data_IF_175839746224
#
_entry.id   IF_175839746224
#
_cell.length_a   1.000
_cell.length_b   1.000
_cell.length_c   1.000
_cell.angle_alpha   90.00
_cell.angle_beta   90.00
_cell.angle_gamma   90.00
#
_symmetry.space_group_name_H-M   'P 1'
#
loop_
_entity.id
_entity.type
_entity.pdbx_description
1 polymer ?
#
# COMPACT_ATOMS: atom_id res chain seq x y z
N UNK A 1 3.45 17.49 -24.01
CA UNK A 1 4.00 16.22 -23.30
C UNK A 1 4.16 15.89 -21.88
N UNK A 2 3.72 15.21 -21.37
CA UNK A 2 4.42 14.92 -20.25
C UNK A 2 5.63 14.75 -19.60
N UNK A 3 6.38 15.07 -18.76
CA UNK A 3 7.60 14.96 -18.87
C UNK A 3 8.28 13.75 -18.54
N UNK A 4 7.03 12.99 -17.45
CA UNK A 4 7.28 11.92 -17.21
C UNK A 4 7.43 10.60 -18.46
N UNK A 5 6.49 10.96 -19.40
CA UNK A 5 6.20 10.17 -20.68
C UNK A 5 7.39 10.13 -21.67
N UNK A 6 8.06 11.55 -21.70
CA UNK A 6 8.94 11.93 -22.55
C UNK A 6 10.31 10.67 -21.91
N UNK A 7 10.46 11.32 -20.18
CA UNK A 7 11.84 10.64 -20.29
C UNK A 7 11.76 8.96 -20.52
N UNK A 8 10.84 8.43 -19.95
CA UNK A 8 10.48 7.20 -20.06
C UNK A 8 11.11 6.46 -21.37
N UNK A 9 10.01 7.51 -22.88
CA UNK A 9 10.44 7.13 -24.13
C UNK A 9 11.81 7.11 -24.17
N UNK A 10 12.66 8.06 -23.76
CA UNK A 10 14.14 8.18 -24.16
C UNK A 10 14.88 7.24 -23.63
N UNK A 11 14.69 6.93 -22.09
CA UNK A 11 15.31 5.85 -21.39
C UNK A 11 14.92 4.26 -22.28
N UNK A 12 13.69 4.24 -22.34
CA UNK A 12 13.19 3.20 -23.51
C UNK A 12 14.27 2.75 -24.47
N UNK A 13 14.66 3.94 -25.49
CA UNK A 13 15.39 3.95 -26.45
C UNK A 13 16.74 4.29 -26.19
N UNK A 14 17.33 4.86 -25.67
CA UNK A 14 18.63 4.42 -25.55
C UNK A 14 18.96 3.07 -25.13
N UNK A 15 17.95 1.91 -24.45
CA UNK A 15 18.41 0.84 -24.10
C UNK A 15 18.82 0.72 -22.37
N UNK A 16 18.35 1.52 -22.05
CA UNK A 16 18.54 1.90 -20.16
C UNK A 16 17.70 0.80 -19.51
N UNK A 17 16.90 0.93 -19.78
CA UNK A 17 15.63 -0.20 -19.51
C UNK A 17 15.21 -0.74 -20.94
N UNK A 18 14.22 -1.50 -19.98
CA UNK A 18 13.81 -2.70 -21.41
C UNK A 18 12.14 -2.69 -21.15
N UNK A 19 11.55 -2.20 -20.06
CA UNK A 19 10.14 -2.08 -20.28
C UNK A 19 9.60 -0.99 -19.30
N UNK A 20 8.78 -0.24 -19.01
CA UNK A 20 7.94 0.44 -18.11
C UNK A 20 6.90 0.05 -17.78
N UNK A 21 6.33 0.32 -16.16
CA UNK A 21 5.23 0.11 -15.31
C UNK A 21 4.81 1.22 -14.99
N UNK A 22 3.86 1.86 -15.52
CA UNK A 22 3.03 3.00 -15.44
C UNK A 22 1.83 2.98 -15.55
N UNK A 23 0.73 3.82 -16.00
CA UNK A 23 -0.57 4.20 -15.80
C UNK A 23 -1.08 4.01 -17.16
N UNK A 24 -2.50 3.45 -18.11
CA UNK A 24 -3.01 3.57 -18.59
C UNK A 24 -4.00 3.88 -18.54
N UNK A 25 -5.32 4.58 -19.39
CA UNK A 25 -6.42 5.31 -19.66
C UNK A 25 -7.33 4.00 -19.70
N UNK A 26 -8.28 3.50 -18.86
CA UNK A 26 -9.48 2.30 -19.51
C UNK A 26 -10.56 3.01 -19.85
N UNK A 27 -11.76 2.34 -19.82
CA UNK A 27 -13.15 3.08 -20.83
C UNK A 27 -13.15 4.15 -20.19
N UNK A 28 -13.59 4.73 -19.17
CA UNK A 28 -13.90 5.66 -18.86
C UNK A 28 -12.87 6.86 -18.06
N UNK A 29 -13.07 7.99 -18.17
CA UNK A 29 -12.33 8.90 -17.70
C UNK A 29 -11.36 9.10 -16.49
N UNK A 30 -12.02 8.52 -16.25
CA UNK A 30 -11.52 7.68 -14.13
C UNK A 30 -10.90 6.77 -14.20
N UNK A 31 -11.27 5.76 -14.78
CA UNK A 31 -10.27 4.88 -14.62
C UNK A 31 -9.10 4.53 -15.79
N UNK A 32 -8.41 4.53 -14.80
CA UNK A 32 -7.02 4.37 -14.66
C UNK A 32 -6.19 3.43 -13.81
N UNK A 33 -5.53 2.74 -14.68
CA UNK A 33 -5.14 1.12 -14.68
C UNK A 33 -3.45 0.87 -14.66
N UNK A 34 -2.88 0.31 -14.10
CA UNK A 34 -1.56 -0.04 -13.74
C UNK A 34 -1.33 -1.02 -15.36
N UNK A 35 0.01 -0.42 -16.35
CA UNK A 35 -0.19 -1.31 -17.57
C UNK A 35 1.38 -1.27 -17.75
N UNK A 36 1.86 -2.23 -18.53
CA UNK A 36 3.16 -2.40 -18.96
C UNK A 36 3.71 -1.79 -20.36
N UNK A 37 4.91 -1.32 -20.63
CA UNK A 37 5.10 -0.73 -21.98
C UNK A 37 6.43 -1.32 -21.66
N UNK A 38 6.50 -1.54 -23.06
CA UNK A 38 8.21 -2.23 -23.62
C UNK A 38 8.44 -1.78 -24.83
N UNK A 39 7.49 -0.93 -25.75
CA UNK A 39 8.11 0.17 -26.56
C UNK A 39 8.01 1.43 -27.14
N UNK A 40 8.73 2.44 -27.49
CA UNK A 40 8.12 3.74 -27.34
C UNK A 40 6.91 3.79 -27.77
N UNK A 41 6.00 2.82 -28.93
CA UNK A 41 5.19 2.92 -29.55
C UNK A 41 4.07 2.83 -28.37
N UNK A 42 3.54 1.67 -27.80
CA UNK A 42 2.90 1.37 -26.74
C UNK A 42 3.21 2.74 -25.45
N UNK A 43 3.93 3.53 -25.25
CA UNK A 43 4.28 4.89 -24.40
C UNK A 43 3.45 5.33 -25.25
N UNK A 44 2.15 5.59 -26.18
CA UNK A 44 1.52 6.52 -26.66
C UNK A 44 0.11 6.26 -25.68
N UNK A 45 0.21 5.06 -24.65
CA UNK A 45 -1.08 4.57 -24.17
C UNK A 45 -0.76 5.21 -22.77
N UNK A 46 1.11 5.61 -22.07
CA UNK A 46 0.99 6.11 -20.86
C UNK A 46 0.68 7.46 -20.56
N UNK A 47 -0.38 7.35 -19.33
CA UNK A 47 -1.07 8.36 -19.11
C UNK A 47 -0.32 8.75 -17.45
N UNK A 48 0.06 9.76 -17.09
CA UNK A 48 -0.34 10.32 -15.24
C UNK A 48 -0.70 11.19 -15.08
N UNK A 49 -1.27 11.44 -14.05
CA UNK A 49 -1.64 12.62 -13.53
C UNK A 49 -2.80 12.58 -12.84
N UNK A 50 -4.12 12.82 -12.10
CA UNK A 50 -4.78 12.80 -10.99
C UNK A 50 -5.99 11.68 -10.75
N UNK A 51 -6.03 11.08 -11.62
CA UNK A 51 -6.44 9.32 -11.31
C UNK A 51 -5.40 8.21 -11.35
N UNK A 52 -4.02 8.21 -11.39
CA UNK A 52 -2.59 7.71 -11.33
C UNK A 52 -3.05 7.12 -9.95
N UNK A 53 -4.40 6.76 -9.17
CA UNK A 53 -4.42 5.99 -7.73
C UNK A 53 -3.63 5.36 -7.39
N UNK A 54 -3.42 4.14 -8.44
CA UNK A 54 -2.91 2.73 -7.99
C UNK A 54 -1.35 2.92 -7.47
N UNK A 55 -1.12 1.74 -6.78
CA UNK A 55 0.46 1.75 -6.21
C UNK A 55 0.96 0.48 -6.84
N UNK A 56 1.95 1.30 -7.42
CA UNK A 56 2.79 0.28 -8.54
C UNK A 56 3.46 -0.43 -8.08
N UNK A 57 4.26 -0.36 -6.67
CA UNK A 57 5.35 -1.06 -6.37
C UNK A 57 4.90 -2.43 -5.99
N UNK A 58 3.93 -3.14 -6.25
CA UNK A 58 3.18 -4.54 -5.94
C UNK A 58 3.38 -5.73 -7.28
N UNK A 59 3.40 -4.51 -8.64
CA UNK A 59 3.81 -5.35 -9.47
C UNK A 59 5.14 -5.56 -10.36
N UNK A 60 6.03 -4.43 -9.55
CA UNK A 60 7.42 -4.87 -9.65
C UNK A 60 7.55 -6.11 -9.36
N UNK A 61 7.11 -7.25 -8.64
CA UNK A 61 7.46 -8.30 -8.16
C UNK A 61 7.94 -9.20 -9.48
N UNK A 62 7.04 -8.91 -10.64
CA UNK A 62 6.84 -10.20 -11.73
C UNK A 62 7.94 -9.44 -12.42
N UNK A 63 8.63 -8.64 -12.45
CA UNK A 63 10.39 -8.63 -13.24
C UNK A 63 11.38 -8.55 -12.30
N UNK A 64 11.14 -8.61 -10.73
CA UNK A 64 12.36 -9.02 -10.12
C UNK A 64 13.54 -9.92 -10.97
N UNK A 65 13.21 -10.77 -11.21
CA UNK A 65 14.05 -11.89 -12.22
C UNK A 65 14.63 -12.06 -13.27
N UNK A 66 13.28 -10.73 -14.03
CA UNK A 66 13.48 -10.49 -15.82
C UNK A 66 14.80 -10.05 -16.28
N UNK A 67 15.15 -10.42 -17.33
CA UNK A 67 16.46 -9.69 -17.96
C UNK A 67 15.97 -8.41 -18.71
N UNK A 68 17.18 -7.54 -17.82
CA UNK A 68 17.29 -6.24 -18.09
C UNK A 68 16.59 -5.50 -16.84
N UNK A 69 16.51 -4.01 -16.91
CA UNK A 69 15.92 -3.18 -15.89
C UNK A 69 14.64 -2.81 -16.51
N UNK A 70 13.62 -2.27 -15.51
CA UNK A 70 12.46 -2.15 -15.48
C UNK A 70 11.78 -0.62 -14.52
N UNK A 71 11.94 -0.07 -15.72
CA UNK A 71 11.23 1.15 -15.09
C UNK A 71 10.11 1.46 -14.37
N UNK A 72 10.15 2.25 -13.28
CA UNK A 72 8.85 1.98 -12.92
C UNK A 72 8.81 3.75 -12.11
N UNK A 73 7.41 4.23 -12.27
CA UNK A 73 6.84 5.63 -11.78
C UNK A 73 6.27 5.29 -10.62
N UNK A 74 6.83 5.99 -9.77
CA UNK A 74 6.39 5.86 -8.14
C UNK A 74 6.45 7.47 -7.47
N UNK A 75 4.44 7.49 -7.25
CA UNK A 75 4.53 8.45 -6.29
C UNK A 75 4.98 8.31 -4.62
N UNK A 76 5.43 9.66 -4.13
CA UNK A 76 6.53 9.73 -2.97
C UNK A 76 5.33 8.39 -1.77
N UNK A 77 4.03 8.09 -1.77
CA UNK A 77 4.26 7.29 -0.48
C UNK A 77 4.07 5.56 -1.57
N UNK A 78 4.15 5.89 -2.47
CA UNK A 78 4.35 4.39 -3.22
C UNK A 78 6.00 3.60 -3.01
N UNK A 79 6.86 4.84 -2.84
CA UNK A 79 8.14 4.53 -2.90
C UNK A 79 8.35 3.99 -1.26
N UNK A 80 7.56 4.10 -0.28
CA UNK A 80 7.80 3.34 0.90
C UNK A 80 6.97 2.32 0.95
N UNK A 81 6.36 1.94 -0.19
CA UNK A 81 5.90 0.42 -0.46
C UNK A 81 7.28 -0.32 -0.92
N UNK A 82 8.11 0.21 -2.30
CA UNK A 82 8.83 -0.23 -2.38
C UNK A 82 9.69 -0.35 -1.86
N UNK A 83 10.49 0.47 -1.11
CA UNK A 83 11.39 0.67 0.03
C UNK A 83 11.24 -0.62 1.15
N UNK A 84 9.79 -0.96 1.28
CA UNK A 84 9.82 -1.83 2.07
C UNK A 84 10.03 -3.60 1.45
N UNK A 85 9.76 -3.50 0.20
CA UNK A 85 9.66 -4.92 -0.77
C UNK A 85 11.48 -4.90 -0.88
N UNK A 86 11.97 -3.94 -0.84
CA UNK A 86 13.80 -4.18 -0.68
C UNK A 86 13.97 -4.39 0.72
N UNK A 87 13.70 -4.13 1.95
CA UNK A 87 13.88 -4.64 3.07
C UNK A 87 13.42 -5.97 3.09
N UNK A 88 12.45 -6.58 2.71
CA UNK A 88 11.76 -7.78 2.80
C UNK A 88 12.44 -8.80 1.81
N UNK A 89 13.40 -8.21 1.32
CA UNK A 89 14.09 -9.00 -0.29
C UNK A 89 13.97 -9.56 -1.02
N UNK A 90 12.72 -8.95 -1.40
CA UNK A 90 11.01 -9.13 -1.93
C UNK A 90 11.44 -8.25 -4.03
N UNK A 91 12.25 -7.10 -3.42
CA UNK A 91 13.48 -6.82 -4.80
C UNK A 91 14.09 -6.37 -4.87
N UNK A 92 14.84 -6.88 -5.73
CA UNK A 92 16.21 -6.24 -6.24
C UNK A 92 16.65 -5.20 -6.08
N UNK A 93 17.18 -3.92 -5.78
CA UNK A 93 17.09 -2.30 -6.39
C UNK A 93 17.80 -2.09 -7.50
N UNK A 94 18.51 -2.84 -7.70
CA UNK A 94 19.26 -3.07 -9.00
C UNK A 94 18.62 -3.06 -10.39
N UNK A 95 17.60 -4.08 -10.18
CA UNK A 95 16.83 -4.21 -11.99
C UNK A 95 15.64 -3.05 -12.08
N UNK A 96 15.39 -2.45 -10.97
CA UNK A 96 14.86 -1.23 -11.37
C UNK A 96 15.42 -0.20 -11.20
N UNK A 97 14.50 1.01 -12.51
CA UNK A 97 15.26 2.34 -12.76
C UNK A 97 13.85 3.63 -12.08
N UNK A 98 13.58 4.38 -11.08
CA UNK A 98 12.61 4.58 -10.73
C UNK A 98 12.49 5.64 -10.60
N UNK A 99 11.46 6.61 -11.34
CA UNK A 99 11.43 7.95 -10.82
C UNK A 99 10.04 8.51 -10.30
N UNK A 100 10.64 8.72 -9.46
CA UNK A 100 9.65 9.70 -8.92
C UNK A 100 9.06 10.58 -9.28
N UNK A 101 7.67 10.27 -8.97
CA UNK A 101 6.56 11.68 -9.65
C UNK A 101 5.86 12.28 -8.94
N UNK A 102 5.74 13.58 -9.02
CA UNK A 102 5.40 14.56 -8.31
C UNK A 102 3.81 13.84 -7.69
N UNK A 103 3.11 14.54 -6.86
CA UNK A 103 1.45 13.69 -6.55
C UNK A 103 0.93 15.05 -5.62
N UNK A 104 0.07 15.80 -6.55
CA UNK A 104 -1.28 16.76 -6.05
C UNK A 104 -2.10 16.18 -5.05
N UNK A 105 -1.98 14.77 -4.89
CA UNK A 105 -3.59 13.67 -4.61
C UNK A 105 -4.20 13.11 -6.34
N UNK A 106 -4.46 12.19 -5.68
CA UNK A 106 -5.28 10.96 -6.34
C UNK A 106 -6.96 11.11 -6.14
N UNK A 107 -7.58 11.16 -7.00
CA UNK A 107 -8.64 11.12 -7.12
C UNK A 107 -9.91 10.30 -7.96
N UNK A 108 -10.77 9.80 -7.74
CA UNK A 108 -11.53 9.19 -8.55
C UNK A 108 -13.19 9.91 -9.21
N UNK A 109 -14.11 9.48 -9.89
CA UNK A 109 -14.99 9.79 -9.65
C UNK A 109 -15.86 11.00 -8.49
N UNK A 110 -15.38 10.32 -7.14
CA UNK A 110 -16.14 11.28 -6.05
C UNK A 110 -15.27 12.10 -5.84
N UNK A 111 -13.93 12.35 -6.20
CA UNK A 111 -13.17 13.70 -5.48
C UNK A 111 -11.49 13.07 -5.15
N UNK A 112 -11.59 13.70 -4.19
CA UNK A 112 -10.05 13.12 -3.57
C UNK A 112 -10.11 11.47 -2.87
N UNK A 113 -9.18 10.80 -3.42
CA UNK A 113 -9.31 9.49 -2.51
C UNK A 113 -9.09 9.77 -1.04
N UNK A 114 -9.69 8.86 -0.60
CA UNK A 114 -9.71 9.03 1.26
C UNK A 114 -8.33 8.83 1.51
N UNK A 115 -7.39 8.12 1.00
CA UNK A 115 -5.61 7.67 1.14
C UNK A 115 -5.19 9.09 1.07
N UNK A 116 -5.59 9.93 0.04
CA UNK A 116 -4.95 11.42 -0.13
C UNK A 116 -5.56 12.23 1.02
N UNK A 117 -7.05 12.43 1.51
CA UNK A 117 -6.85 13.29 2.58
C UNK A 117 -6.33 13.19 3.72
N UNK A 118 -5.68 11.90 4.00
CA UNK A 118 -4.79 11.54 5.08
C UNK A 118 -3.72 11.21 4.56
N UNK A 119 -3.17 11.88 3.68
CA UNK A 119 -1.77 11.73 2.91
C UNK A 119 -0.48 12.44 4.25
N UNK A 120 0.48 10.91 4.32
CA UNK A 120 1.42 11.41 5.58
C UNK A 120 2.40 11.97 4.97
N UNK A 121 2.87 12.27 3.63
CA UNK A 121 4.09 13.40 3.31
C UNK A 121 4.27 13.14 1.74
N UNK A 122 5.71 13.86 1.46
CA UNK A 122 5.23 14.10 0.32
C UNK A 122 7.18 13.39 -0.44
N UNK A 123 7.97 13.31 0.56
CA UNK A 123 9.12 12.79 0.25
C UNK A 123 9.49 11.43 -0.09
N UNK A 124 10.05 11.51 -0.77
CA UNK A 124 10.53 9.78 -1.96
C UNK A 124 11.62 9.78 -1.33
N UNK A 125 11.27 7.73 -0.62
CA UNK A 125 12.26 6.94 -0.21
C UNK A 125 13.26 6.42 -1.17
N UNK A 126 12.62 5.92 -1.99
CA UNK A 126 13.77 5.60 -3.45
C UNK A 126 13.73 6.16 -4.61
N UNK A 127 14.36 6.42 -5.34
CA UNK A 127 14.45 6.60 -6.56
C UNK A 127 15.96 6.91 -7.39
N UNK A 128 15.48 7.29 -8.55
CA UNK A 128 16.93 7.27 -9.71
C UNK A 128 16.47 8.90 -9.83
N UNK A 129 15.69 8.81 -10.31
CA UNK A 129 15.45 10.74 -10.57
C UNK A 129 13.70 11.34 -10.23
N UNK A 130 14.00 12.72 -9.96
CA UNK A 130 12.47 12.81 -9.67
C UNK A 130 11.74 13.69 -10.46
N UNK A 131 10.83 13.96 -11.39
CA UNK A 131 10.06 14.60 -11.54
C UNK A 131 8.87 15.83 -11.30
N UNK A 132 8.80 16.72 -10.68
CA UNK A 132 7.79 17.03 -10.14
C UNK A 132 7.76 18.47 -10.26
N UNK A 133 6.99 19.30 -9.50
CA UNK A 133 6.17 20.67 -9.71
C UNK A 133 6.50 21.33 -8.00
N UNK A 134 6.74 22.51 -8.04
CA UNK A 134 6.37 23.21 -6.40
C UNK A 134 5.10 23.00 -6.25
N UNK A 135 3.78 22.64 -6.98
CA UNK A 135 2.88 22.19 -6.34
C UNK A 135 2.40 21.18 -5.87
N UNK A 136 3.16 19.78 -6.32
CA UNK A 136 3.85 18.88 -5.68
C UNK A 136 4.38 18.42 -4.49
N UNK A 137 4.79 19.31 -4.09
CA UNK A 137 5.34 19.11 -2.27
C UNK A 137 4.38 19.71 -1.51
N UNK A 138 3.40 20.40 -1.90
CA UNK A 138 2.42 20.29 -0.99
C UNK A 138 1.96 19.39 -0.53
N UNK A 139 1.38 18.99 0.94
CA UNK A 139 0.71 18.26 1.48
C UNK A 139 -0.80 18.50 0.99
N UNK A 140 -1.52 17.45 0.50
CA UNK A 140 -2.86 16.91 0.09
C UNK A 140 -3.52 16.94 1.52
N UNK A 141 -3.02 15.95 2.18
CA UNK A 141 -3.54 15.46 3.58
C UNK A 141 -4.35 16.29 4.13
N UNK A 142 -5.01 17.10 4.61
CA UNK A 142 -5.39 17.82 5.89
C UNK A 142 -5.93 17.10 7.47
N UNK A 143 -5.99 15.89 7.26
CA UNK A 143 -6.74 14.95 8.30
C UNK A 143 -5.72 14.20 9.04
N UNK A 144 -5.34 14.32 10.31
CA UNK A 144 -4.38 13.40 10.39
C UNK A 144 -5.32 11.51 10.48
N UNK A 145 -4.29 11.13 10.11
CA UNK A 145 -4.23 9.38 9.23
C UNK A 145 -4.80 8.95 10.08
N UNK A 146 -4.81 8.93 11.73
CA UNK A 146 -4.82 8.13 13.23
C UNK A 146 -6.48 8.76 13.93
N UNK A 147 -6.96 9.79 13.32
CA UNK A 147 -8.45 10.05 14.12
C UNK A 147 -9.60 9.07 13.69
N UNK A 148 -9.37 8.46 12.62
CA UNK A 148 -10.67 7.59 12.39
C UNK A 148 -10.27 5.99 13.27
N UNK A 149 -9.03 5.69 13.53
CA UNK A 149 -8.45 4.55 14.67
C UNK A 149 -9.07 4.99 15.87
N UNK A 150 -8.58 6.64 16.63
CA UNK A 150 -9.34 6.82 17.89
C UNK A 150 -10.65 7.43 17.91
N UNK A 151 -11.07 7.70 16.96
CA UNK A 151 -12.93 7.42 17.09
C UNK A 151 -13.25 6.30 17.32
N UNK A 152 -12.66 5.44 16.71
CA UNK A 152 -13.16 3.55 16.93
C UNK A 152 -12.64 3.35 18.80
N UNK A 153 -11.53 3.98 18.99
CA UNK A 153 -11.21 3.34 20.37
C UNK A 153 -11.91 4.10 21.76
N UNK A 154 -12.55 5.18 20.90
CA UNK A 154 -13.53 5.64 22.07
C UNK A 154 -14.47 5.07 22.31
N UNK A 155 -15.20 4.01 21.29
CA UNK A 155 -16.39 3.44 21.05
C UNK A 155 -15.73 2.13 23.00
N UNK A 156 -17.10 1.94 23.11
CA UNK A 156 -16.65 0.26 24.02
C UNK A 156 -16.70 -0.89 22.87
N UNK A 157 -15.74 -1.79 24.11
CA UNK A 157 -15.94 -3.09 23.19
C UNK A 157 -17.26 -3.49 22.31
N UNK A 158 -18.30 -3.48 22.95
CA UNK A 158 -19.24 -3.66 22.20
C UNK A 158 -19.22 -3.01 21.08
N UNK A 159 -19.07 -1.69 21.05
CA UNK A 159 -19.35 -0.77 20.22
C UNK A 159 -18.78 -0.70 18.79
N UNK A 160 -16.83 -1.33 19.36
CA UNK A 160 -16.36 -1.40 18.17
C UNK A 160 -16.57 -2.63 17.55
N UNK A 161 -17.08 -3.97 17.96
CA UNK A 161 -17.38 -5.02 17.39
C UNK A 161 -18.78 -4.90 16.54
N UNK A 162 -19.58 -4.41 16.93
CA UNK A 162 -20.97 -4.11 16.12
C UNK A 162 -20.53 -3.46 14.72
N UNK A 163 -19.70 -2.30 14.91
CA UNK A 163 -19.31 -1.43 13.71
C UNK A 163 -18.35 -2.48 13.15
N UNK A 164 -17.61 -3.20 13.19
CA UNK A 164 -16.81 -3.75 12.50
C UNK A 164 -17.53 -5.14 11.84
N UNK A 165 -18.30 -5.82 12.69
CA UNK A 165 -19.18 -7.13 12.45
C UNK A 165 -20.01 -5.93 11.09
N UNK A 166 -20.63 -5.08 11.39
CA UNK A 166 -21.28 -4.49 10.36
C UNK A 166 -20.80 -4.26 9.06
N UNK A 167 -19.34 -3.38 9.25
CA UNK A 167 -18.37 -3.33 8.18
C UNK A 167 -18.23 -4.53 6.95
N UNK A 168 -18.16 -5.50 8.05
CA UNK A 168 -17.18 -6.86 7.66
C UNK A 168 -18.13 -7.83 7.06
N UNK A 169 -19.39 -7.47 7.33
CA UNK A 169 -20.72 -8.46 6.81
C UNK A 169 -20.95 -8.46 5.23
N UNK A 170 -20.63 -6.78 4.79
CA UNK A 170 -20.42 -6.53 3.70
C UNK A 170 -19.46 -7.03 2.67
N UNK A 171 -18.67 -7.97 3.26
CA UNK A 171 -17.24 -8.35 2.28
C UNK A 171 -17.85 -9.97 1.48
N UNK A 172 -17.95 -9.34 0.12
CA UNK A 172 -17.38 -10.55 -1.30
C UNK A 172 -16.44 -11.23 -0.97
N UNK A 173 -15.15 -11.31 -0.51
CA UNK A 173 -14.85 -11.97 0.06
C UNK A 173 -13.81 -11.92 -1.61
N UNK A 174 -13.93 -11.12 -2.47
CA UNK A 174 -12.84 -11.13 -4.17
C UNK A 174 -11.93 -10.89 -4.17
N UNK A 175 -11.37 -11.13 -2.88
CA UNK A 175 -9.53 -11.04 -2.37
C UNK A 175 -9.16 -9.71 -2.49
N UNK A 176 -9.76 -8.33 -3.77
CA UNK A 176 -8.80 -7.43 -4.22
C UNK A 176 -7.66 -7.12 -3.83
N UNK A 177 -8.17 -6.70 -1.89
CA UNK A 177 -7.33 -6.10 -1.13
C UNK A 177 -6.71 -6.72 -0.79
N UNK A 178 -6.33 -7.86 -0.48
CA UNK A 178 -4.86 -8.90 -0.76
C UNK A 178 -4.44 -8.88 -1.71
N UNK A 179 -5.03 -9.19 -2.90
CA UNK A 179 -4.18 -9.16 -3.87
C UNK A 179 -3.28 -7.83 -4.52
N UNK A 180 -4.26 -6.77 -3.97
CA UNK A 180 -3.34 -5.36 -4.38
C UNK A 180 -2.19 -4.70 -3.30
N UNK A 181 -1.89 -5.55 -2.15
CA UNK A 181 -1.28 -4.71 -0.87
C UNK A 181 0.13 -5.14 -1.13
N UNK A 182 1.34 -4.24 -0.96
CA UNK A 182 2.34 -4.32 -1.72
C UNK A 182 3.13 -5.85 -0.74
N UNK A 183 2.75 -5.51 1.14
CA UNK A 183 3.14 -6.32 1.98
C UNK A 183 2.18 -7.92 1.69
N UNK A 184 1.46 -7.86 0.85
CA UNK A 184 0.97 -9.20 0.90
C UNK A 184 1.93 -10.28 -0.54
N UNK A 185 3.28 -10.43 0.11
CA UNK A 185 4.26 -11.42 -0.84
C UNK A 185 4.17 -12.78 -0.61
N UNK A 186 3.77 -13.60 0.26
CA UNK A 186 3.59 -14.97 -0.04
C UNK A 186 3.21 -15.67 -1.51
N UNK A 187 3.91 -16.38 -1.70
CA UNK A 187 3.99 -17.10 -2.85
C UNK A 187 2.66 -18.28 -2.81
N UNK A 188 2.41 -18.76 -1.83
CA UNK A 188 1.11 -19.29 -1.05
C UNK A 188 0.42 -19.17 0.04
N UNK A 189 -0.57 -18.08 -0.30
CA UNK A 189 -1.53 -17.24 0.87
C UNK A 189 -2.21 -18.66 1.56
N UNK A 190 -2.03 -18.57 3.15
CA UNK A 190 -3.21 -19.53 4.31
C UNK A 190 -4.05 -19.52 3.71
N UNK A 191 -4.59 -18.33 3.01
CA UNK A 191 -6.29 -18.34 2.81
C UNK A 191 -6.39 -19.28 1.48
N UNK A 192 -5.39 -19.53 0.59
CA UNK A 192 -5.66 -20.46 -0.52
C UNK A 192 -5.22 -21.78 -0.08
N UNK A 193 -5.14 -22.40 0.84
CA UNK A 193 -4.25 -23.45 1.19
C UNK A 193 -5.71 -24.58 1.36
N UNK A 194 -6.20 -24.93 0.89
CA UNK A 194 -7.21 -26.04 1.09
C UNK A 194 -7.08 -27.05 2.21
N UNK A 195 -5.97 -27.05 3.04
CA UNK A 195 -6.17 -28.05 4.52
C UNK A 195 -5.98 -26.71 5.39
N UNK A 196 -6.58 -25.60 5.50
CA UNK A 196 -6.49 -24.57 6.26
C UNK A 196 -8.13 -24.30 6.96
N UNK A 197 -9.03 -24.59 5.74
CA UNK A 197 -10.03 -24.79 6.00
C UNK A 197 -10.83 -23.37 5.64
N UNK A 198 -9.98 -22.73 5.48
CA UNK A 198 -10.41 -21.05 5.01
C UNK A 198 -10.48 -20.65 3.97
N UNK A 199 -9.86 -21.94 2.91
CA UNK A 199 -10.42 -21.47 1.47
C UNK A 199 -11.53 -21.28 0.78
N UNK A 200 -12.20 -21.89 1.58
CA UNK A 200 -13.86 -21.78 1.09
C UNK A 200 -14.84 -21.20 1.67
N UNK A 201 -14.93 -20.08 0.74
CA UNK A 201 -16.29 -19.13 1.20
C UNK A 201 -17.53 -19.91 1.00
N UNK A 202 -18.34 -20.40 1.90
CA UNK A 202 -19.47 -21.00 2.22
C UNK A 202 -19.64 -21.68 3.61
N UNK A 203 -20.82 -21.55 4.17
CA UNK A 203 -21.32 -20.20 4.55
C UNK A 203 -20.71 -19.08 4.93
N UNK A 204 -21.21 -17.76 4.19
CA UNK A 204 -20.25 -16.43 4.90
C UNK A 204 -21.39 -16.56 6.04
N UNK A 205 -20.11 -17.02 7.36
CA UNK A 205 -20.64 -16.17 8.51
C UNK A 205 -19.81 -14.70 9.38
N UNK A 206 -20.54 -14.38 9.79
CA UNK A 206 -19.59 -12.93 10.73
C UNK A 206 -18.20 -13.29 11.30
N UNK A 207 -18.24 -14.63 11.94
CA UNK A 207 -16.89 -15.23 12.43
C UNK A 207 -15.80 -14.99 11.50
N UNK A 208 -16.37 -15.90 10.25
CA UNK A 208 -15.66 -16.34 8.86
C UNK A 208 -14.75 -14.24 8.29
N UNK A 209 -15.96 -13.80 8.33
CA UNK A 209 -15.32 -12.41 7.45
C UNK A 209 -14.46 -11.68 8.54
N UNK A 210 -14.50 -11.68 9.85
CA UNK A 210 -13.81 -10.94 10.80
C UNK A 210 -12.82 -11.59 11.24
N UNK A 211 -12.10 -12.95 11.53
CA UNK A 211 -11.39 -13.50 11.17
C UNK A 211 -10.31 -13.42 10.02
N UNK A 212 -10.84 -13.65 9.06
CA UNK A 212 -10.19 -13.21 7.60
C UNK A 212 -9.31 -12.17 7.51
N UNK A 213 -10.31 -10.55 7.62
CA UNK A 213 -9.55 -9.56 8.11
C UNK A 213 -8.70 -9.21 9.11
N UNK A 214 -9.02 -9.66 10.04
CA UNK A 214 -7.88 -9.75 11.03
C UNK A 214 -7.04 -10.55 10.97
N UNK A 215 -6.97 -11.45 10.71
CA UNK A 215 -5.73 -12.40 10.33
C UNK A 215 -4.54 -11.49 8.90
N UNK A 216 -6.04 -10.93 7.80
CA UNK A 216 -4.67 -10.42 7.07
C UNK A 216 -4.37 -9.37 7.74
N UNK A 217 -4.90 -7.97 8.48
CA UNK A 217 -4.16 -7.41 9.13
C UNK A 217 -3.03 -7.68 9.96
N UNK A 218 -3.00 -8.86 10.61
CA UNK A 218 -1.86 -9.03 11.82
C UNK A 218 -0.75 -9.74 10.22
N UNK A 219 -0.69 -10.51 9.22
CA UNK A 219 0.28 -10.55 8.44
C UNK A 219 0.87 -9.35 7.72
N UNK A 220 0.54 -8.31 8.14
CA UNK A 220 0.87 -6.96 7.42
C UNK A 220 1.31 -5.89 8.61
N UNK A 221 0.92 -6.06 9.60
CA UNK A 221 1.50 -5.28 10.80
C UNK A 221 3.07 -5.15 10.82
N UNK A 222 3.41 -4.03 10.97
CA UNK A 222 4.94 -3.87 11.24
C UNK A 222 5.30 -3.49 9.81
N UNK A 223 4.87 -4.55 8.58
CA UNK A 223 4.85 -4.28 7.20
C UNK A 223 4.14 -3.18 6.45
N UNK A 224 3.28 -2.75 7.29
CA UNK A 224 1.88 -1.85 6.73
C UNK A 224 2.77 -0.56 6.33
N UNK A 225 3.15 0.27 4.85
CA UNK A 225 3.39 1.25 4.66
C UNK A 225 2.22 1.96 4.55
N UNK A 226 0.69 1.97 4.90
CA UNK A 226 -0.42 2.83 5.29
C UNK A 226 -0.74 3.40 3.93
N UNK A 227 -0.54 2.69 3.08
CA UNK A 227 -0.57 3.01 1.45
C UNK A 227 -2.80 3.30 0.95
N UNK A 228 -3.28 2.67 1.92
CA UNK A 228 -4.28 2.66 1.31
C UNK A 228 -5.31 2.01 0.57
N UNK A 229 -4.16 1.23 -0.40
CA UNK A 229 -4.90 0.32 -1.28
C UNK A 229 -5.68 -0.66 -1.00
N UNK A 230 -5.98 -0.94 0.21
CA UNK A 230 -6.37 -2.37 0.49
C UNK A 230 -8.19 -1.19 0.44
N UNK A 231 -8.13 -0.44 1.16
CA UNK A 231 -9.68 0.25 0.88
C UNK A 231 -10.09 0.78 -0.64
N UNK A 232 -8.75 1.56 -0.98
CA UNK A 232 -9.57 1.62 -2.36
C UNK A 232 -9.95 1.20 -3.44
N UNK A 233 -9.37 0.11 -3.16
CA UNK A 233 -10.02 -1.28 -4.16
C UNK A 233 -11.14 -2.42 -3.70
N UNK A 234 -11.43 -1.82 -2.52
CA UNK A 234 -12.77 -2.46 -1.58
C UNK A 234 -14.37 -1.97 -2.35
N UNK A 235 -14.79 -3.34 -3.57
CA UNK A 235 -16.14 -2.58 -4.23
C UNK A 235 -17.26 -2.73 -3.18
N UNK A 236 -16.74 -2.61 -1.91
CA UNK A 236 -17.85 -2.42 -0.95
C UNK A 236 -17.61 -1.30 0.17
N UNK A 237 -16.83 -0.48 -0.19
CA UNK A 237 -15.92 0.76 0.50
C UNK A 237 -16.11 0.44 2.01
N UNK A 238 -15.20 -0.80 2.19
CA UNK A 238 -15.23 -1.08 3.72
C UNK A 238 -13.90 -0.52 4.21
N UNK A 239 -13.83 0.09 5.11
CA UNK A 239 -12.30 1.16 5.88
C UNK A 239 -11.19 0.06 6.11
N UNK A 240 -11.06 -1.20 5.33
CA UNK A 240 -10.23 -1.68 5.87
C UNK A 240 -8.18 -0.85 6.20
N UNK A 241 -8.14 0.06 5.96
CA UNK A 241 -7.14 0.61 6.28
C UNK A 241 -7.15 1.02 8.13
N UNK A 242 -8.41 1.49 8.19
CA UNK A 242 -8.85 1.58 10.36
C UNK A 242 -7.82 0.32 10.44
N UNK A 243 -8.30 -1.26 10.21
CA UNK A 243 -7.62 -1.70 10.51
C UNK A 243 -6.31 -2.17 10.54
N UNK A 244 -5.53 -1.92 9.69
CA UNK A 244 -3.99 -1.78 9.92
C UNK A 244 -3.75 -0.81 10.44
N UNK A 245 -4.42 0.69 10.62
CA UNK A 245 -3.62 1.50 11.46
C UNK A 245 -3.67 1.56 12.62
N UNK A 246 -5.18 0.69 13.18
CA UNK A 246 -4.52 0.41 14.48
C UNK A 246 -3.47 -0.60 15.06
N UNK A 247 -2.97 -1.46 13.93
CA UNK A 247 -1.64 -1.82 14.46
C UNK A 247 -0.45 -1.00 14.49
N UNK A 248 -0.23 -0.19 13.43
CA UNK A 248 0.41 1.05 13.26
C UNK A 248 0.56 1.70 14.61
N UNK A 249 -0.56 2.08 15.46
CA UNK A 249 -1.10 3.27 16.45
C UNK A 249 0.01 2.37 17.30
N UNK A 250 -0.62 1.30 17.60
CA UNK A 250 0.01 0.30 18.87
C UNK A 250 1.56 -0.43 18.62
N UNK A 251 2.31 -0.57 17.52
CA UNK A 251 3.06 -0.41 17.52
C UNK A 251 4.45 0.65 17.93
N UNK A 252 3.50 1.76 17.86
CA UNK A 252 4.45 3.48 17.64
C UNK A 252 4.37 3.60 19.04
N UNK A 253 3.31 3.48 19.85
CA UNK A 253 2.84 3.58 21.00
C UNK A 253 4.16 2.47 22.12
N UNK A 254 3.84 0.99 21.48
CA UNK A 254 4.46 0.23 22.40
C UNK A 254 5.94 0.09 22.18
N UNK A 255 6.64 0.49 20.75
CA UNK A 255 7.85 0.24 20.40
C UNK A 255 8.31 1.66 19.87
N UNK A 256 8.00 2.61 20.30
CA UNK A 256 8.49 3.51 19.61
C UNK A 256 7.97 4.30 18.34
N UNK A 257 8.34 5.26 17.58
CA UNK A 257 8.04 5.69 16.48
C UNK A 257 8.60 4.72 14.81
N UNK A 258 7.75 4.39 14.08
CA UNK A 258 8.30 3.65 13.16
C UNK A 258 7.38 3.65 12.19
N UNK A 259 7.95 3.89 10.96
CA UNK A 259 7.07 3.71 9.32
C UNK A 259 8.00 2.98 8.67
N UNK A 260 7.13 1.85 8.37
CA UNK A 260 7.41 0.78 7.17
C UNK A 260 7.73 1.47 5.68
N UNK A 261 8.99 1.10 5.40
CA UNK A 261 9.25 1.52 4.27
C UNK A 261 10.32 2.96 4.60
N UNK A 262 10.55 3.80 5.42
CA UNK A 262 11.34 4.61 5.32
C UNK A 262 12.86 4.24 6.32
N UNK A 263 13.89 4.78 5.25
CA UNK A 263 15.18 4.38 5.43
C UNK A 263 15.53 3.30 4.95
N UNK A 264 17.28 3.59 4.78
CA UNK A 264 17.85 1.97 4.34
C UNK A 264 18.12 1.12 5.27
N UNK A 265 18.04 1.73 6.76
CA UNK A 265 18.40 0.07 7.81
C UNK A 265 17.17 -0.22 8.21
N UNK A 266 16.72 -1.89 8.31
CA UNK A 266 15.45 -2.34 8.68
C UNK A 266 15.60 -2.17 10.17
N UNK A 267 14.67 -1.56 10.87
CA UNK A 267 13.70 -2.03 11.84
C UNK A 267 12.34 -2.45 11.76
N UNK A 268 12.50 -3.87 11.73
CA UNK A 268 10.88 -4.49 11.91
C UNK A 268 10.64 -4.44 13.59
N UNK A 269 9.65 -3.64 13.78
CA UNK A 269 9.31 -4.00 15.49
C UNK A 269 9.10 -5.14 16.08
N UNK A 270 8.34 -6.20 15.49
CA UNK A 270 8.17 -7.52 15.40
C UNK A 270 9.11 -8.73 15.31
N UNK A 271 10.04 -8.44 14.96
CA UNK A 271 10.99 -9.14 14.74
C UNK A 271 12.31 -8.99 15.00
N UNK A 272 12.63 -7.63 15.34
CA UNK A 272 13.91 -7.13 16.11
C UNK A 272 13.96 -6.37 17.75
N UNK A 273 14.13 -6.37 18.30
CA UNK A 273 13.93 -5.58 20.06
C UNK A 273 15.19 -4.99 20.14
N UNK A 274 15.21 -3.73 20.97
CA UNK A 274 15.72 -3.05 21.45
C UNK A 274 16.00 -3.44 23.38
N UNK A 275 16.94 -3.05 24.18
CA UNK A 275 16.82 -2.90 25.45
C UNK A 275 15.59 -2.03 25.96
N UNK A 276 15.35 -1.07 25.20
CA UNK A 276 14.18 0.05 26.14
C UNK A 276 12.72 -0.62 25.42
N UNK A 277 12.43 -1.74 24.97
CA UNK A 277 11.59 -2.38 24.41
C UNK A 277 10.54 -3.27 25.85
N UNK A 278 9.42 -2.54 25.91
CA UNK A 278 8.58 -3.31 26.52
C UNK A 278 8.48 -4.83 26.76
N UNK A 279 8.45 -5.10 28.18
CA UNK A 279 8.45 -6.57 28.32
C UNK A 279 6.65 -6.93 27.67
N UNK A 280 6.47 -8.23 27.40
CA UNK A 280 5.56 -8.42 26.43
C UNK A 280 4.35 -8.80 27.73
N UNK A 281 5.25 -9.53 28.77
CA UNK A 281 4.67 -9.84 29.67
C UNK A 281 3.75 -8.63 31.01
N UNK A 282 4.71 -6.95 30.50
CA UNK A 282 3.86 -6.02 31.14
C UNK A 282 2.92 -5.51 30.57
N UNK A 283 2.82 -5.69 29.10
CA UNK A 283 2.15 -5.30 28.03
C UNK A 283 0.35 -6.13 28.35
N UNK A 284 0.03 -6.76 29.30
CA UNK A 284 -1.38 -7.20 28.78
C UNK A 284 -2.01 -7.45 30.03
N UNK A 285 -1.24 -6.57 31.23
CA UNK A 285 -2.12 -6.12 32.23
C UNK A 285 -3.20 -5.36 31.76
N UNK A 286 -3.15 -4.18 30.75
CA UNK A 286 -4.04 -3.22 30.56
C UNK A 286 -5.36 -3.00 31.16
N UNK A 287 -6.07 -4.63 32.06
CA UNK A 287 -7.03 -4.08 32.38
C UNK A 287 -7.02 -3.90 33.83
N UNK A 288 -6.34 -3.78 34.65
CA UNK A 288 -6.00 -3.49 35.90
C UNK A 288 -5.34 -2.36 36.47
N UNK A 289 -5.92 -0.97 35.38
CA UNK A 289 -5.75 0.17 36.29
C UNK A 289 -6.78 1.23 36.47
#
# INVERSE_FOLDING_TARGET
MNKIKARAIELLSDGTVNRVIGWEKGETETDWSHALFETAEEMNGFVYGKYAGANLSKYCRKFNTAEGKTLVVLKPCDTLSFQQLIHEHRLDREKFYIIGAGCKGMNDENGLLIKCTTCKGKDFEVYDEIIDDEESKQATGIVDRMIGVEELEKMTAQERYDFWRGELSRCIRCNACRNVCPACTCVKCVFDNPNSGVQSKAPVTDFEENMFHIIRAYHVAGRCTDCGECSRVCPQNIPLHLLNRKFIKDMNELYGEFQAGVGEEERHPLTSYTKTDVEPGIVHERGNA
#
